data_IF_159889204710
#
_entry.id   IF_159889204710
#
_cell.length_a   1.000
_cell.length_b   1.000
_cell.length_c   1.000
_cell.angle_alpha   90.00
_cell.angle_beta   90.00
_cell.angle_gamma   90.00
#
_symmetry.space_group_name_H-M   'P 1'
#
loop_
_entity.id
_entity.type
_entity.pdbx_description
1 polymer ?
#
# COMPACT_ATOMS: atom_id res chain seq x y z
N UNK A 1 4.92 -3.06 -27.77
CA UNK A 1 6.16 -2.59 -26.08
C UNK A 1 5.20 -3.42 -25.41
N UNK A 2 5.92 -3.80 -24.78
CA UNK A 2 5.36 -4.62 -23.16
C UNK A 2 4.70 -3.61 -21.93
N UNK A 3 3.92 -4.00 -22.18
CA UNK A 3 2.92 -2.69 -20.96
C UNK A 3 3.60 -3.09 -19.11
N UNK A 4 4.37 -3.72 -19.08
CA UNK A 4 5.09 -4.27 -17.60
C UNK A 4 6.66 -4.94 -18.03
N UNK A 5 6.92 -3.67 -18.63
CA UNK A 5 8.58 -4.17 -19.10
C UNK A 5 9.25 -3.48 -17.29
N UNK A 6 10.00 -3.99 -16.82
CA UNK A 6 10.85 -3.98 -15.37
C UNK A 6 11.63 -2.73 -15.62
N UNK A 7 12.36 -2.75 -16.62
CA UNK A 7 12.99 -1.35 -17.22
C UNK A 7 12.74 -0.28 -17.43
N UNK A 8 11.35 -0.15 -17.38
CA UNK A 8 9.97 1.61 -17.58
C UNK A 8 10.68 2.20 -16.82
N UNK A 9 11.12 3.85 -17.12
CA UNK A 9 11.10 4.85 -15.96
C UNK A 9 10.11 5.31 -15.36
N UNK A 10 8.85 4.89 -15.79
CA UNK A 10 7.81 5.67 -15.83
C UNK A 10 7.02 6.63 -16.27
N UNK A 11 7.64 7.30 -17.35
CA UNK A 11 7.12 8.63 -18.28
C UNK A 11 5.87 8.30 -18.81
N UNK A 12 5.65 7.09 -19.42
CA UNK A 12 4.32 6.74 -20.17
C UNK A 12 3.40 6.53 -19.54
N UNK A 13 2.15 7.50 -19.68
CA UNK A 13 0.90 6.81 -19.33
C UNK A 13 0.24 5.89 -20.15
N UNK A 14 0.04 4.78 -19.14
CA UNK A 14 -0.44 3.64 -20.29
C UNK A 14 -1.77 3.54 -20.32
N UNK A 15 -2.84 4.16 -19.63
CA UNK A 15 -3.80 4.33 -20.25
C UNK A 15 -4.28 4.82 -21.56
N UNK A 16 -5.36 4.66 -22.01
CA UNK A 16 -5.71 5.32 -23.68
C UNK A 16 -6.27 6.36 -23.14
N UNK A 17 -6.92 6.71 -21.99
CA UNK A 17 -7.74 7.92 -22.01
C UNK A 17 -8.74 8.31 -20.45
N UNK A 18 -9.43 8.54 -20.03
CA UNK A 18 -9.99 9.32 -18.32
C UNK A 18 -9.00 8.23 -17.46
N UNK A 19 -7.83 9.12 -16.79
CA UNK A 19 -6.98 8.40 -16.17
C UNK A 19 -5.68 8.92 -16.67
N UNK A 20 -4.55 7.95 -15.55
CA UNK A 20 -3.01 8.31 -16.00
C UNK A 20 -2.37 7.19 -15.33
N UNK A 21 -1.97 6.45 -15.78
CA UNK A 21 -1.30 5.19 -14.93
C UNK A 21 0.31 4.73 -15.61
N UNK A 22 1.31 4.78 -14.61
CA UNK A 22 2.54 5.24 -15.46
C UNK A 22 3.14 3.65 -14.78
N UNK A 23 4.17 2.91 -15.40
CA UNK A 23 4.72 1.53 -15.02
C UNK A 23 6.32 2.37 -14.31
N UNK A 24 6.54 2.46 -13.32
CA UNK A 24 8.13 2.17 -13.53
C UNK A 24 9.06 1.30 -13.03
N UNK A 25 8.73 0.33 -13.52
CA UNK A 25 9.45 -1.15 -13.71
C UNK A 25 9.80 -1.89 -12.02
N UNK A 26 10.66 -2.26 -11.78
CA UNK A 26 11.17 -2.61 -10.33
C UNK A 26 12.36 -1.90 -9.87
N UNK A 27 11.68 -1.22 -8.81
CA UNK A 27 12.11 -0.17 -8.11
C UNK A 27 13.16 -0.23 -7.26
N UNK A 28 13.38 -1.71 -6.61
CA UNK A 28 14.14 -2.50 -5.54
C UNK A 28 14.47 -3.39 -6.29
N UNK A 29 15.60 -4.17 -5.42
CA UNK A 29 16.51 -4.93 -6.15
C UNK A 29 15.62 -6.66 -5.01
N UNK A 30 15.75 -7.57 -6.18
CA UNK A 30 14.86 -8.64 -5.21
C UNK A 30 15.57 -8.90 -3.38
N UNK A 31 16.96 -9.02 -3.69
CA UNK A 31 17.08 -9.01 -2.26
C UNK A 31 16.62 -7.93 -0.89
N UNK A 32 16.77 -6.64 -1.58
CA UNK A 32 15.92 -6.04 -0.63
C UNK A 32 14.62 -5.95 -0.49
N UNK A 33 13.92 -6.44 -1.84
CA UNK A 33 12.14 -6.71 -1.52
C UNK A 33 12.03 -7.88 -0.64
N UNK A 34 12.86 -8.46 -0.56
CA UNK A 34 13.09 -10.20 0.07
C UNK A 34 12.85 -9.27 1.72
N UNK A 35 13.67 -8.67 2.03
CA UNK A 35 13.78 -8.10 3.45
C UNK A 35 12.79 -7.25 3.69
N UNK A 36 12.37 -6.41 2.88
CA UNK A 36 11.23 -5.43 3.56
C UNK A 36 9.68 -6.40 3.75
N UNK A 37 10.01 -7.43 2.78
CA UNK A 37 8.94 -8.66 3.09
C UNK A 37 9.09 -9.50 4.34
N UNK A 38 9.46 -9.37 4.84
CA UNK A 38 10.26 -10.68 6.09
C UNK A 38 9.90 -9.35 6.84
N UNK A 39 10.19 -8.64 7.16
CA UNK A 39 10.20 -7.06 8.39
C UNK A 39 8.76 -6.73 8.51
N UNK A 40 8.16 -6.27 7.39
CA UNK A 40 6.93 -6.40 6.97
C UNK A 40 5.63 -7.11 7.98
N UNK A 41 6.07 -8.65 7.23
CA UNK A 41 5.02 -9.85 8.33
C UNK A 41 5.58 -9.66 9.41
N UNK A 42 7.17 -9.02 10.15
CA UNK A 42 6.94 -8.96 11.43
C UNK A 42 6.42 -7.76 12.44
N UNK A 43 6.74 -6.71 11.65
CA UNK A 43 6.73 -5.37 12.34
C UNK A 43 4.92 -4.82 12.29
N UNK A 44 4.63 -5.33 11.17
CA UNK A 44 3.06 -4.28 10.59
C UNK A 44 2.07 -5.16 11.78
N UNK A 45 1.13 -4.15 12.49
CA UNK A 45 0.21 -4.57 13.00
C UNK A 45 -0.90 -5.12 12.50
N UNK A 46 -0.81 -6.38 12.16
CA UNK A 46 -1.74 -7.18 11.37
C UNK A 46 -3.31 -7.28 11.79
N UNK A 47 -4.01 -7.01 11.50
CA UNK A 47 -5.43 -7.40 12.03
C UNK A 47 -6.41 -7.99 10.93
N UNK A 48 -7.22 -9.37 11.41
CA UNK A 48 -8.50 -9.97 10.59
C UNK A 48 -9.13 -8.44 10.01
N UNK A 49 -9.49 -8.74 8.22
CA UNK A 49 -10.58 -8.07 8.23
C UNK A 49 -12.11 -8.24 8.17
N UNK A 50 -12.52 -7.18 9.04
CA UNK A 50 -13.85 -7.37 9.55
C UNK A 50 -14.81 -6.72 9.13
N UNK A 51 -15.89 -7.60 8.62
CA UNK A 51 -16.96 -6.98 7.92
C UNK A 51 -18.53 -7.02 8.81
N UNK A 52 -19.38 -6.40 8.83
CA UNK A 52 -21.01 -6.53 9.11
C UNK A 52 -21.81 -6.48 8.00
N UNK A 53 -22.33 -7.69 7.61
CA UNK A 53 -23.36 -7.87 6.79
C UNK A 53 -24.33 -8.42 7.15
N UNK A 54 -25.81 -8.40 6.37
CA UNK A 54 -27.01 -8.95 7.35
C UNK A 54 -27.05 -9.14 8.64
N UNK A 55 -26.83 -8.05 9.50
CA UNK A 55 -26.71 -8.39 10.85
C UNK A 55 -25.80 -9.37 11.29
N UNK A 56 -24.67 -9.52 10.67
CA UNK A 56 -23.91 -10.46 11.50
C UNK A 56 -21.96 -9.66 11.27
N UNK A 57 -21.59 -10.11 12.28
CA UNK A 57 -20.48 -9.88 11.88
C UNK A 57 -19.63 -10.67 11.42
N UNK A 58 -18.70 -10.43 10.36
CA UNK A 58 -18.00 -11.79 9.65
C UNK A 58 -16.37 -11.52 9.96
N UNK A 59 -15.69 -12.29 10.38
CA UNK A 59 -14.39 -12.38 10.62
C UNK A 59 -13.62 -12.77 9.29
N UNK A 60 -13.02 -12.03 8.37
CA UNK A 60 -12.25 -13.08 7.19
C UNK A 60 -10.85 -13.36 7.32
N UNK A 61 -10.21 -14.18 7.14
CA UNK A 61 -9.12 -14.63 6.33
C UNK A 61 -7.88 -13.66 6.13
N UNK A 62 -8.38 -12.67 5.89
CA UNK A 62 -7.71 -11.45 4.79
C UNK A 62 -6.69 -10.66 5.79
N UNK A 63 -5.63 -10.20 6.09
CA UNK A 63 -4.50 -9.41 7.03
C UNK A 63 -4.97 -8.45 6.66
N UNK A 64 -4.87 -7.42 7.01
CA UNK A 64 -4.83 -5.62 6.88
C UNK A 64 -4.17 -4.89 7.71
N UNK A 65 -3.84 -3.94 7.61
CA UNK A 65 -3.08 -2.57 8.22
C UNK A 65 -3.03 -1.36 7.37
N UNK A 66 -3.04 -0.51 7.98
CA UNK A 66 -3.50 0.92 7.87
C UNK A 66 -2.63 1.88 8.40
N UNK A 67 -1.24 2.64 7.79
CA UNK A 67 -0.68 3.63 8.39
C UNK A 67 -0.78 4.99 7.44
N UNK A 68 -0.75 5.83 8.09
CA UNK A 68 -0.92 7.44 7.67
C UNK A 68 -0.22 8.28 8.37
N UNK A 69 0.05 9.96 8.32
CA UNK A 69 0.51 10.98 8.54
C UNK A 69 -0.48 11.50 9.56
N UNK A 70 -1.27 11.32 9.71
CA UNK A 70 -2.57 11.40 11.10
C UNK A 70 -3.46 10.28 11.59
N UNK A 71 -3.89 10.29 12.28
CA UNK A 71 -4.78 9.05 12.71
C UNK A 71 -6.26 9.34 11.89
N UNK A 72 -6.05 9.12 10.91
CA UNK A 72 -6.93 9.06 9.64
C UNK A 72 -8.39 7.98 10.04
N UNK A 73 -9.42 8.26 9.82
CA UNK A 73 -10.58 7.58 10.16
C UNK A 73 -11.27 6.97 8.99
N UNK A 74 -12.19 5.70 9.24
CA UNK A 74 -12.87 5.52 7.52
C UNK A 74 -13.94 4.60 8.21
N UNK A 75 -14.58 4.83 7.85
CA UNK A 75 -16.24 3.80 7.93
C UNK A 75 -16.89 3.52 6.60
N UNK A 76 -16.93 1.88 6.86
CA UNK A 76 -17.71 1.26 6.03
C UNK A 76 -18.20 0.00 7.10
N UNK A 77 -19.90 -0.40 6.46
CA UNK A 77 -20.48 -1.49 6.88
C UNK A 77 -20.12 -1.41 8.38
N UNK A 78 -20.75 -0.39 9.11
CA UNK A 78 -20.60 -0.43 10.48
C UNK A 78 -19.27 -0.79 11.32
N UNK A 79 -17.99 -0.35 10.75
CA UNK A 79 -16.91 -0.59 11.09
C UNK A 79 -16.12 1.13 10.77
N UNK A 80 -14.83 1.16 11.93
CA UNK A 80 -14.37 2.14 11.79
C UNK A 80 -12.93 1.67 11.60
N UNK A 81 -12.09 2.18 10.96
CA UNK A 81 -10.36 1.43 11.02
C UNK A 81 -10.05 3.73 11.40
N UNK A 82 -8.59 3.18 12.03
CA UNK A 82 -8.00 4.12 12.38
C UNK A 82 -6.91 3.88 11.81
N UNK A 83 -6.10 4.68 10.88
CA UNK A 83 -4.64 4.60 10.58
C UNK A 83 -3.99 4.86 12.05
N UNK A 84 -3.23 4.00 11.66
CA UNK A 84 -1.64 4.19 12.64
C UNK A 84 -0.40 4.89 11.93
N UNK A 85 0.33 5.42 13.28
CA UNK A 85 1.33 6.35 13.06
C UNK A 85 2.48 5.49 11.71
N UNK A 86 3.08 5.52 11.14
CA UNK A 86 4.10 5.27 10.14
C UNK A 86 5.49 4.69 10.78
N UNK A 87 5.84 3.25 10.59
CA UNK A 87 6.85 2.45 11.14
C UNK A 87 7.98 2.81 10.29
N UNK A 88 8.99 2.32 10.72
CA UNK A 88 10.46 3.11 10.23
C UNK A 88 10.58 2.05 8.97
N UNK A 89 9.93 1.16 8.38
CA UNK A 89 10.31 0.23 7.07
C UNK A 89 9.67 1.29 6.23
N UNK A 90 8.22 1.29 6.79
CA UNK A 90 7.34 1.79 5.82
C UNK A 90 7.34 3.52 5.34
N UNK A 91 8.51 4.15 6.29
CA UNK A 91 8.39 5.62 5.98
C UNK A 91 9.71 5.33 5.19
N UNK A 92 10.60 4.46 5.23
CA UNK A 92 11.84 3.95 4.14
C UNK A 92 10.96 3.96 2.51
N UNK A 93 10.71 2.87 2.80
CA UNK A 93 9.71 2.36 1.28
C UNK A 93 8.97 3.68 0.70
N UNK A 94 7.69 4.89 1.82
CA UNK A 94 7.85 5.74 1.35
C UNK A 94 8.14 6.69 0.68
N UNK A 95 9.38 7.23 0.99
CA UNK A 95 10.61 7.96 0.66
C UNK A 95 11.02 7.54 -0.25
N UNK A 96 11.48 6.18 -0.75
CA UNK A 96 11.87 5.85 -1.96
C UNK A 96 10.95 5.54 -3.24
N UNK A 97 9.51 5.46 -2.72
CA UNK A 97 8.49 6.00 -3.67
C UNK A 97 8.00 7.49 -3.85
N UNK A 98 8.18 7.99 -3.30
CA UNK A 98 8.11 9.75 -3.30
C UNK A 98 9.30 10.28 -4.41
N UNK A 99 10.37 9.72 -4.17
CA UNK A 99 11.72 10.02 -5.05
C UNK A 99 11.35 9.65 -6.31
N UNK A 100 11.21 8.41 -6.58
CA UNK A 100 10.90 7.96 -8.24
C UNK A 100 9.82 8.64 -8.70
N UNK A 101 8.68 8.53 -8.15
CA UNK A 101 7.42 8.93 -8.92
C UNK A 101 7.63 11.01 -8.79
N UNK A 102 7.77 11.40 -7.77
CA UNK A 102 8.01 12.99 -7.28
C UNK A 102 6.29 13.37 -7.13
N UNK A 103 5.76 12.47 -6.43
CA UNK A 103 4.63 12.55 -5.98
C UNK A 103 4.57 12.73 -4.29
N UNK A 104 3.76 12.79 -3.57
CA UNK A 104 3.37 12.90 -1.91
C UNK A 104 2.25 12.05 -1.44
N UNK A 105 2.41 10.99 -0.80
CA UNK A 105 1.37 9.66 0.33
C UNK A 105 1.42 10.49 1.75
N UNK A 106 0.39 10.27 1.56
CA UNK A 106 -0.25 10.74 3.10
C UNK A 106 -0.54 9.13 3.94
N UNK A 107 -1.01 8.55 3.14
CA UNK A 107 -1.24 6.80 3.63
C UNK A 107 -0.75 5.43 3.16
N UNK A 108 -0.59 4.53 3.86
CA UNK A 108 -0.86 3.16 3.24
C UNK A 108 -1.55 2.20 3.87
N UNK A 109 -2.36 1.88 2.90
CA UNK A 109 -2.65 0.25 3.39
C UNK A 109 -2.11 -0.72 2.76
N UNK A 110 -2.26 -1.91 3.52
CA UNK A 110 -1.52 -3.37 3.53
C UNK A 110 -2.55 -3.97 3.59
N UNK A 111 -2.39 -5.15 2.97
CA UNK A 111 -3.26 -6.54 2.28
C UNK A 111 -2.29 -7.60 2.34
#
# INVERSE_FOLDING_TARGET
>A
MELFDESSDGMQNILPKEGEVNYFGAIISAVKAKNYREQLLTTIDWQNDVIHMFGKTITTKRKVAWYGDKPYKYSYSNTTKEALPWTKELMELKSKIEEITNESYNSCLLN
#
